data_IF_072875619222
#
_entry.id   IF_072875619222
#
_cell.length_a   1.000
_cell.length_b   1.000
_cell.length_c   1.000
_cell.angle_alpha   90.00
_cell.angle_beta   90.00
_cell.angle_gamma   90.00
#
_symmetry.space_group_name_H-M   'P 1'
#
loop_
_entity.id
_entity.type
_entity.pdbx_description
1 polymer ?
#
# COMPACT_ATOMS: atom_id res chain seq x y z
N UNK A 1 22.58 6.36 10.79
CA UNK A 1 21.24 6.76 10.95
C UNK A 1 20.71 7.87 11.11
N UNK A 2 19.37 8.00 10.68
CA UNK A 2 18.36 9.23 10.90
C UNK A 2 17.21 8.97 11.16
N UNK A 3 17.05 8.70 12.97
CA UNK A 3 15.81 8.55 13.70
C UNK A 3 15.14 9.89 13.46
N UNK A 4 13.70 9.44 13.22
CA UNK A 4 12.68 11.10 13.19
C UNK A 4 11.98 10.95 11.64
N UNK A 5 11.00 11.34 11.69
CA UNK A 5 10.02 11.63 10.13
C UNK A 5 10.82 12.46 9.38
N UNK A 6 11.20 11.20 8.42
CA UNK A 6 11.49 12.20 6.91
C UNK A 6 10.58 12.35 6.29
N UNK A 7 10.65 13.62 5.63
CA UNK A 7 9.57 14.59 4.02
C UNK A 7 9.84 13.30 3.13
N UNK A 8 8.96 13.45 2.16
CA UNK A 8 8.61 12.83 1.03
C UNK A 8 9.74 13.10 0.14
N UNK A 9 10.56 12.11 -0.43
CA UNK A 9 11.82 12.20 -1.56
C UNK A 9 11.41 13.21 -2.28
N UNK A 10 12.19 14.13 -2.97
CA UNK A 10 12.00 15.25 -3.89
C UNK A 10 12.45 14.23 -5.51
N UNK A 11 13.52 13.97 -5.57
CA UNK A 11 14.55 13.43 -6.57
C UNK A 11 14.02 11.91 -6.60
N UNK A 12 13.86 11.41 -7.35
CA UNK A 12 14.12 9.94 -8.14
C UNK A 12 15.01 9.39 -7.28
N UNK A 13 15.09 7.42 -7.21
CA UNK A 13 16.44 6.89 -7.54
C UNK A 13 16.83 6.99 -8.73
N UNK A 14 18.22 6.87 -8.80
CA UNK A 14 19.14 6.68 -10.21
C UNK A 14 19.69 5.27 -9.79
N UNK A 15 19.08 4.57 -10.75
CA UNK A 15 19.70 2.87 -11.14
C UNK A 15 21.10 3.03 -11.29
N UNK A 16 21.33 4.04 -12.22
CA UNK A 16 22.72 4.17 -13.01
C UNK A 16 23.95 4.33 -11.79
N UNK A 17 23.42 4.74 -10.56
CA UNK A 17 24.53 4.84 -9.04
C UNK A 17 24.25 3.38 -8.24
N UNK A 18 24.30 2.77 -8.63
CA UNK A 18 23.98 1.46 -8.28
C UNK A 18 25.36 0.74 -8.32
N UNK A 19 26.05 0.67 -6.64
CA UNK A 19 27.43 -0.12 -6.52
C UNK A 19 27.24 -1.30 -6.38
N UNK A 20 28.06 -1.92 -7.09
CA UNK A 20 28.16 -3.79 -6.74
C UNK A 20 29.04 -3.69 -5.45
N UNK A 21 29.04 -4.84 -4.43
CA UNK A 21 29.93 -5.17 -3.55
C UNK A 21 30.10 -6.66 -3.25
N UNK A 22 31.02 -7.07 -2.28
CA UNK A 22 31.16 -8.09 -2.07
C UNK A 22 29.50 -8.93 -1.27
N UNK A 23 28.99 -10.04 -1.58
CA UNK A 23 27.59 -10.29 -0.72
C UNK A 23 27.94 -10.03 0.58
N UNK A 24 26.89 -9.82 1.34
CA UNK A 24 26.69 -9.87 2.66
C UNK A 24 26.41 -11.24 2.86
N UNK A 25 27.29 -11.68 4.36
CA UNK A 25 27.91 -13.11 5.14
C UNK A 25 26.22 -13.19 6.31
N UNK A 26 25.44 -12.27 6.40
CA UNK A 26 24.45 -12.07 6.68
C UNK A 26 23.52 -11.90 6.50
N UNK A 27 21.92 -12.39 6.89
CA UNK A 27 20.68 -11.96 6.29
C UNK A 27 19.72 -11.39 7.37
N UNK A 28 20.45 -11.50 8.80
CA UNK A 28 19.59 -11.10 9.94
C UNK A 28 20.60 -10.49 11.02
N UNK A 29 19.92 -9.89 11.75
CA UNK A 29 20.81 -9.52 12.69
C UNK A 29 20.80 -7.52 13.48
N UNK A 30 21.51 -7.40 14.11
CA UNK A 30 21.61 -5.86 15.25
C UNK A 30 21.31 -5.02 13.55
N UNK A 31 21.84 -5.14 12.61
CA UNK A 31 21.73 -3.84 11.99
C UNK A 31 20.29 -4.39 10.71
N UNK A 32 19.80 -5.02 10.52
CA UNK A 32 18.22 -5.76 10.10
C UNK A 32 17.21 -4.87 11.09
N UNK A 33 17.31 -5.14 12.18
CA UNK A 33 16.43 -4.54 13.43
C UNK A 33 16.92 -2.87 13.14
N UNK A 34 18.19 -2.16 13.41
CA UNK A 34 17.92 -0.37 13.15
C UNK A 34 17.84 -0.12 11.86
N UNK A 35 17.47 -0.70 10.73
CA UNK A 35 17.51 -0.36 9.80
C UNK A 35 15.41 -0.32 9.42
N UNK A 36 14.96 -1.51 9.88
CA UNK A 36 13.65 -1.74 10.08
C UNK A 36 13.24 -0.60 11.15
N UNK A 37 13.95 -0.30 11.94
CA UNK A 37 13.35 0.81 12.98
C UNK A 37 13.69 2.16 12.53
N UNK A 38 14.74 2.51 11.67
CA UNK A 38 14.93 4.04 11.33
C UNK A 38 13.70 3.67 9.96
N UNK A 39 13.57 2.96 9.15
CA UNK A 39 12.71 3.24 8.12
C UNK A 39 10.92 3.38 8.81
N UNK A 40 10.15 2.75 9.70
CA UNK A 40 9.36 2.66 10.55
C UNK A 40 9.47 4.01 11.29
N UNK A 41 10.19 4.21 11.85
CA UNK A 41 9.91 5.69 12.70
C UNK A 41 10.02 7.07 11.34
N UNK A 42 10.53 6.85 10.11
CA UNK A 42 10.80 7.57 9.17
C UNK A 42 9.54 7.86 8.45
N UNK A 43 8.57 6.81 7.95
CA UNK A 43 7.73 6.51 7.97
C UNK A 43 6.34 7.09 8.62
N UNK A 44 6.07 6.32 10.09
CA UNK A 44 5.00 6.49 10.87
C UNK A 44 5.23 7.28 11.79
N UNK A 45 7.04 7.67 12.60
CA UNK A 45 6.72 8.23 13.43
C UNK A 45 7.02 7.46 14.61
N UNK A 46 7.91 7.52 15.91
CA UNK A 46 8.19 6.67 16.91
C UNK A 46 6.51 6.30 17.81
N UNK A 47 5.60 6.89 17.77
CA UNK A 47 4.34 6.33 18.43
C UNK A 47 3.74 5.49 17.64
N UNK A 48 3.37 5.66 16.46
CA UNK A 48 2.91 4.53 15.79
C UNK A 48 3.83 3.14 15.13
N UNK A 49 5.12 3.79 15.46
CA UNK A 49 5.34 2.27 15.03
C UNK A 49 5.52 1.41 16.58
N UNK A 50 5.93 2.18 16.98
CA UNK A 50 5.65 1.72 18.87
C UNK A 50 3.78 0.51 18.47
N UNK A 51 3.49 1.20 18.07
CA UNK A 51 2.08 0.61 18.59
C UNK A 51 1.97 -0.13 17.27
N UNK A 52 2.57 -0.06 16.03
CA UNK A 52 1.95 -1.00 15.22
C UNK A 52 2.63 -2.44 15.13
N UNK A 53 4.17 -2.07 15.11
CA UNK A 53 5.12 -3.20 15.67
C UNK A 53 4.66 -4.46 17.12
N UNK A 54 4.27 -3.48 18.05
CA UNK A 54 4.02 -4.29 19.07
C UNK A 54 2.21 -5.22 18.61
N UNK A 55 1.62 -4.76 17.63
CA UNK A 55 0.83 -5.87 17.45
C UNK A 55 0.74 -6.77 16.39
N UNK A 56 1.91 -6.21 15.58
CA UNK A 56 2.18 -6.95 14.50
C UNK A 56 1.96 -8.67 14.52
N UNK A 57 1.40 -9.35 14.16
CA UNK A 57 1.55 -10.88 14.16
C UNK A 57 1.30 -11.43 15.69
N UNK A 58 0.61 -10.71 16.41
CA UNK A 58 0.04 -10.86 17.63
C UNK A 58 -1.42 -11.24 17.89
N UNK A 59 -1.97 -11.94 18.83
CA UNK A 59 -3.10 -12.54 19.16
C UNK A 59 -3.77 -10.62 19.82
N UNK A 60 -5.22 -10.48 18.94
CA UNK A 60 -5.61 -9.42 18.83
C UNK A 60 -5.15 -8.34 18.39
N UNK A 61 -3.93 -8.38 17.66
CA UNK A 61 -3.31 -7.47 16.66
C UNK A 61 -4.02 -7.79 15.19
N UNK A 62 -2.93 -7.64 13.99
CA UNK A 62 -3.17 -7.49 12.70
C UNK A 62 -2.00 -8.59 12.05
N UNK A 63 -2.20 -9.07 10.87
CA UNK A 63 -1.37 -9.78 10.46
C UNK A 63 -0.61 -9.02 9.51
N UNK A 64 0.58 -9.77 9.33
CA UNK A 64 1.53 -8.73 8.27
C UNK A 64 1.26 -8.84 6.80
N UNK A 65 0.83 -6.92 6.38
CA UNK A 65 0.36 -7.70 4.97
C UNK A 65 1.48 -7.81 3.68
N UNK A 66 2.63 -7.64 4.28
CA UNK A 66 3.76 -7.87 3.11
C UNK A 66 3.90 -9.25 3.33
N UNK A 67 3.91 -10.46 3.77
CA UNK A 67 4.05 -11.66 3.99
C UNK A 67 3.60 -12.67 4.52
N UNK A 68 3.40 -14.05 4.13
CA UNK A 68 3.00 -14.93 5.32
C UNK A 68 4.03 -15.51 6.55
N UNK A 69 3.71 -14.67 7.68
CA UNK A 69 4.67 -15.12 8.56
C UNK A 69 3.97 -16.07 9.75
N UNK A 70 4.70 -17.52 9.49
CA UNK A 70 4.01 -18.46 10.58
C UNK A 70 4.08 -18.09 12.02
N UNK A 71 2.55 -18.40 11.98
CA UNK A 71 1.88 -17.59 13.54
C UNK A 71 2.05 -19.13 14.90
N UNK A 72 2.97 -18.73 15.54
CA UNK A 72 2.43 -19.72 16.61
C UNK A 72 1.24 -20.40 17.64
N UNK A 73 0.79 -21.48 17.36
CA UNK A 73 -0.92 -21.81 18.23
C UNK A 73 -0.28 -21.57 20.13
N UNK A 74 1.32 -21.79 20.21
CA UNK A 74 1.58 -21.70 21.74
C UNK A 74 1.46 -19.93 22.27
N UNK A 75 2.77 -19.59 22.91
CA UNK A 75 3.25 -18.44 22.63
C UNK A 75 3.40 -17.73 21.43
N UNK A 76 3.31 -16.17 21.70
CA UNK A 76 4.23 -15.60 20.61
C UNK A 76 5.38 -14.88 20.90
N UNK A 77 6.39 -14.65 20.36
CA UNK A 77 7.26 -13.53 20.58
C UNK A 77 6.30 -12.05 20.91
N UNK A 78 7.73 -11.22 21.48
CA UNK A 78 7.54 -9.92 21.33
C UNK A 78 8.00 -9.43 19.93
N UNK A 79 8.40 -9.87 19.39
CA UNK A 79 8.60 -9.75 17.73
C UNK A 79 8.19 -11.22 16.83
N UNK A 80 6.89 -10.64 16.44
CA UNK A 80 6.62 -11.77 14.72
C UNK A 80 6.65 -11.43 13.92
N UNK A 81 7.82 -10.53 13.09
CA UNK A 81 8.07 -10.51 12.10
C UNK A 81 9.37 -10.31 11.40
N UNK A 82 9.53 -9.89 10.33
CA UNK A 82 10.92 -9.69 9.58
C UNK A 82 11.18 -8.11 9.04
N UNK A 83 12.15 -7.65 8.93
CA UNK A 83 12.61 -6.59 8.47
C UNK A 83 11.78 -5.71 7.04
N UNK A 84 11.37 -6.61 6.36
CA UNK A 84 10.46 -6.66 5.37
C UNK A 84 8.98 -6.65 5.85
N UNK A 85 8.70 -7.30 6.95
CA UNK A 85 7.20 -7.13 7.34
C UNK A 85 7.14 -5.72 8.23
N UNK A 86 8.28 -5.80 8.83
CA UNK A 86 8.50 -3.94 9.46
C UNK A 86 8.32 -2.74 8.17
N UNK A 87 9.02 -2.58 7.22
CA UNK A 87 8.66 -1.89 6.31
C UNK A 87 7.14 -1.85 5.46
N UNK A 88 6.53 -2.94 4.62
CA UNK A 88 5.68 -2.97 4.41
C UNK A 88 4.52 -2.25 5.66
N UNK A 89 4.84 -2.46 6.76
CA UNK A 89 3.42 -1.87 7.70
C UNK A 89 4.16 -0.63 8.19
N UNK A 90 5.03 -0.13 7.97
CA UNK A 90 5.75 1.13 8.17
C UNK A 90 5.12 2.15 7.11
N UNK A 91 5.36 1.70 5.59
CA UNK A 91 4.72 2.26 4.46
C UNK A 91 3.02 2.71 4.58
N UNK A 92 2.39 1.51 5.24
CA UNK A 92 1.25 1.14 5.24
C UNK A 92 0.48 2.06 6.63
N UNK A 93 1.31 2.53 7.26
CA UNK A 93 1.08 3.27 8.73
C UNK A 93 1.61 5.05 8.43
N UNK A 94 2.11 5.23 7.22
CA UNK A 94 2.84 6.83 6.89
C UNK A 94 1.89 7.95 7.39
N UNK A 95 2.84 9.12 7.86
CA UNK A 95 2.39 9.85 8.34
C UNK A 95 2.28 11.14 6.93
N UNK A 96 2.69 10.51 5.93
CA UNK A 96 2.60 11.49 4.75
C UNK A 96 1.00 11.04 3.99
N UNK A 97 0.51 12.35 3.70
CA UNK A 97 -0.04 12.64 3.05
C UNK A 97 -0.16 12.95 1.87
N UNK A 98 -1.03 12.52 0.76
CA UNK A 98 -0.98 13.28 -0.77
C UNK A 98 -2.32 13.79 -1.13
N UNK A 99 -2.29 14.89 -0.81
CA UNK A 99 -3.84 16.06 -0.66
C UNK A 99 -3.63 17.02 -2.47
N UNK A 100 -4.48 17.73 -2.89
CA UNK A 100 -4.91 18.54 -4.02
C UNK A 100 -3.59 19.06 -4.56
N UNK A 101 -3.16 19.47 -3.75
CA UNK A 101 -1.83 20.43 -3.98
C UNK A 101 -0.94 19.34 -5.08
N UNK A 102 -0.84 18.08 -4.87
CA UNK A 102 0.10 17.05 -5.37
C UNK A 102 -0.29 16.77 -6.81
N UNK A 103 -1.61 16.90 -6.95
CA UNK A 103 -2.45 16.40 -7.91
C UNK A 103 -2.20 17.80 -8.57
N UNK A 104 -2.33 18.74 -8.12
CA UNK A 104 -2.75 20.06 -9.09
C UNK A 104 -0.70 20.27 -10.44
N UNK A 105 -0.01 19.49 -9.37
CA UNK A 105 2.02 19.77 -9.16
C UNK A 105 2.05 18.59 -10.26
N UNK A 106 1.58 18.10 -10.41
CA UNK A 106 2.07 16.67 -10.80
C UNK A 106 1.44 16.06 -11.97
N UNK A 107 2.05 16.50 -13.37
CA UNK A 107 0.88 15.96 -14.39
C UNK A 107 1.01 14.14 -14.36
N UNK A 108 0.19 13.57 -14.91
CA UNK A 108 0.05 12.48 -15.26
C UNK A 108 1.21 11.48 -16.09
N UNK A 109 1.57 12.41 -16.86
CA UNK A 109 2.98 11.73 -17.91
C UNK A 109 3.92 11.78 -17.15
N UNK A 110 4.18 13.25 -16.19
CA UNK A 110 5.16 12.72 -15.22
C UNK A 110 5.34 11.86 -14.49
N UNK A 111 4.10 11.54 -13.46
CA UNK A 111 4.11 10.40 -12.76
C UNK A 111 4.43 9.09 -13.27
N UNK A 112 3.75 8.89 -14.80
CA UNK A 112 4.41 8.03 -15.30
C UNK A 112 5.62 7.27 -15.69
N UNK A 113 6.65 8.74 -15.37
CA UNK A 113 8.02 8.24 -15.52
C UNK A 113 8.84 8.18 -14.63
N UNK A 114 8.15 7.84 -13.03
CA UNK A 114 8.42 7.97 -11.94
C UNK A 114 8.90 6.61 -11.21
N UNK A 115 9.71 5.73 -10.70
CA UNK A 115 9.82 4.97 -9.97
C UNK A 115 8.87 4.66 -9.03
N UNK A 116 8.33 3.15 -8.71
CA UNK A 116 7.08 2.98 -7.81
C UNK A 116 7.77 3.12 -6.60
N UNK A 117 8.88 3.21 -6.27
CA UNK A 117 9.94 3.57 -5.39
C UNK A 117 9.62 4.94 -4.73
N UNK A 118 9.81 5.81 -5.40
CA UNK A 118 9.57 7.21 -5.57
C UNK A 118 7.89 7.72 -5.36
N UNK A 119 6.84 7.02 -6.24
CA UNK A 119 5.42 7.01 -5.84
C UNK A 119 5.19 6.39 -3.97
N UNK A 120 5.68 4.96 -4.07
CA UNK A 120 5.17 4.69 -2.98
C UNK A 120 5.27 5.57 -1.55
N UNK A 121 6.22 6.71 -1.80
CA UNK A 121 7.14 7.54 -0.84
C UNK A 121 6.59 8.76 -0.69
N UNK A 122 5.48 9.33 -1.53
CA UNK A 122 4.96 10.52 -2.11
C UNK A 122 3.50 10.19 -0.38
N UNK A 123 3.27 9.19 -0.10
CA UNK A 123 2.29 9.56 0.98
C UNK A 123 0.84 8.74 0.37
N UNK A 124 -0.09 8.75 1.92
CA UNK A 124 -1.17 7.65 1.39
C UNK A 124 -2.11 9.05 0.78
N UNK A 125 -2.98 8.11 -0.08
CA UNK A 125 -3.86 9.12 -0.75
C UNK A 125 -5.27 9.50 0.03
N UNK A 126 -5.53 10.62 0.58
CA UNK A 126 -6.18 11.24 1.85
C UNK A 126 -7.63 11.75 1.20
N UNK A 127 -7.78 11.33 -0.34
CA UNK A 127 -9.21 11.75 -1.21
C UNK A 127 -8.92 11.79 -1.98
N UNK A 128 -10.78 10.90 -2.79
CA UNK A 128 -10.87 10.77 -4.06
C UNK A 128 -10.64 11.77 -4.94
N UNK A 129 -9.85 11.28 -6.19
CA UNK A 129 -9.70 12.19 -7.27
C UNK A 129 -10.31 11.66 -8.60
N UNK A 130 -10.35 12.14 -9.33
CA UNK A 130 -10.46 11.54 -10.82
C UNK A 130 -9.72 12.20 -12.06
N UNK A 131 -9.95 11.57 -13.15
CA UNK A 131 -9.55 12.10 -14.37
C UNK A 131 -10.61 11.90 -15.31
N UNK A 132 -10.65 12.98 -16.23
CA UNK A 132 -11.44 13.32 -16.82
C UNK A 132 -10.73 13.32 -18.73
N UNK A 133 -11.72 13.00 -19.82
CA UNK A 133 -11.02 13.01 -21.06
C UNK A 133 -10.43 14.38 -21.44
N UNK A 134 -8.96 14.02 -21.87
CA UNK A 134 -8.47 15.40 -22.19
C UNK A 134 -7.58 15.99 -20.82
N UNK A 135 -7.94 15.44 -19.70
CA UNK A 135 -7.09 15.89 -18.34
C UNK A 135 -5.89 15.47 -18.38
N UNK A 136 -4.63 16.44 -18.21
CA UNK A 136 -3.12 15.83 -17.91
C UNK A 136 -2.83 16.07 -16.50
N UNK A 137 -3.84 16.24 -15.66
CA UNK A 137 -3.64 16.51 -13.97
C UNK A 137 -4.98 15.69 -13.31
N UNK A 138 -5.12 14.26 -12.35
CA UNK A 138 -5.76 14.00 -11.60
C UNK A 138 -6.49 15.75 -10.74
N UNK A 139 -8.10 15.80 -10.62
CA UNK A 139 -8.62 16.37 -9.83
C UNK A 139 -9.65 15.94 -8.93
N UNK A 140 -9.20 16.45 -7.19
CA UNK A 140 -9.97 15.92 -6.26
C UNK A 140 -11.49 16.13 -6.73
N UNK A 141 -12.07 15.01 -6.14
CA UNK A 141 -13.92 14.61 -5.99
C UNK A 141 -14.26 14.42 -4.96
N UNK A 142 -15.84 14.90 -4.33
CA UNK A 142 -15.88 14.29 -3.46
C UNK A 142 -16.03 12.91 -3.12
N UNK A 143 -16.68 12.29 -1.90
CA UNK A 143 -16.77 10.89 -1.82
C UNK A 143 -18.38 10.76 -2.66
N UNK A 144 -19.45 11.56 -2.11
CA UNK A 144 -20.30 11.50 -3.06
C UNK A 144 -20.48 11.42 -4.62
N UNK A 145 -19.78 12.19 -5.21
CA UNK A 145 -19.51 12.11 -6.99
C UNK A 145 -19.16 11.27 -7.02
N UNK A 146 -17.57 10.65 -6.72
CA UNK A 146 -17.19 9.57 -6.68
C UNK A 146 -17.96 8.15 -6.74
N UNK A 147 -18.77 7.87 -5.61
CA UNK A 147 -19.32 7.30 -5.77
C UNK A 147 -20.53 7.39 -6.98
N UNK A 148 -21.20 8.53 -7.18
CA UNK A 148 -21.98 8.68 -8.29
C UNK A 148 -21.46 8.14 -9.65
N UNK A 149 -20.49 8.79 -10.02
CA UNK A 149 -19.74 8.48 -10.96
C UNK A 149 -19.45 7.24 -11.33
N UNK A 150 -19.12 6.43 -10.33
CA UNK A 150 -18.71 4.89 -10.56
C UNK A 150 -20.23 3.98 -10.65
N UNK A 151 -21.35 4.31 -10.21
CA UNK A 151 -22.09 4.15 -10.21
C UNK A 151 -23.02 4.38 -11.63
N UNK A 152 -22.77 5.68 -11.94
CA UNK A 152 -23.03 5.59 -13.52
C UNK A 152 -22.40 5.04 -14.49
N UNK A 153 -21.13 4.76 -14.47
CA UNK A 153 -20.48 4.21 -15.62
C UNK A 153 -20.95 2.21 -15.31
N UNK A 154 -21.24 1.61 -13.99
CA UNK A 154 -21.33 0.56 -13.93
C UNK A 154 -23.21 0.37 -14.06
N UNK A 155 -23.88 1.13 -14.36
CA UNK A 155 -25.62 1.28 -15.20
C UNK A 155 -25.28 1.43 -16.09
N UNK A 156 -24.40 1.95 -17.14
CA UNK A 156 -24.42 2.36 -18.15
C UNK A 156 -23.44 1.41 -18.94
N UNK A 157 -22.83 0.27 -18.37
CA UNK A 157 -22.55 -1.36 -18.99
C UNK A 157 -23.45 -2.25 -18.71
N UNK A 158 -22.85 -3.66 -19.25
CA UNK A 158 -23.23 -4.95 -18.89
C UNK A 158 -22.75 -5.74 -18.21
N UNK A 159 -23.00 -6.73 -17.62
CA UNK A 159 -22.47 -7.29 -16.11
C UNK A 159 -21.05 -8.04 -17.03
N UNK A 160 -21.02 -8.54 -18.24
CA UNK A 160 -20.72 -9.25 -18.75
C UNK A 160 -19.40 -8.73 -19.37
N UNK A 161 -19.52 -7.39 -19.58
CA UNK A 161 -18.10 -6.06 -19.67
C UNK A 161 -17.38 -5.51 -18.48
N UNK A 162 -18.22 -6.39 -17.05
CA UNK A 162 -17.48 -5.47 -16.11
C UNK A 162 -16.51 -6.88 -15.10
N UNK A 163 -15.29 -6.34 -14.69
CA UNK A 163 -14.40 -7.14 -14.34
C UNK A 163 -14.28 -6.91 -12.45
N UNK A 164 -14.18 -7.52 -11.44
CA UNK A 164 -14.00 -7.11 -10.07
C UNK A 164 -12.92 -7.87 -9.24
N UNK A 165 -12.31 -7.08 -9.99
CA UNK A 165 -10.70 -7.61 -9.58
C UNK A 165 -10.48 -7.64 -7.99
N UNK A 166 -10.18 -9.05 -7.36
CA UNK A 166 -9.91 -8.62 -5.90
C UNK A 166 -8.53 -9.02 -5.57
N UNK A 167 -8.01 -8.26 -4.49
CA UNK A 167 -6.85 -8.24 -3.74
C UNK A 167 -6.66 -9.20 -2.64
N UNK A 168 -5.71 -10.30 -2.44
CA UNK A 168 -5.60 -11.31 -1.65
C UNK A 168 -5.17 -10.35 -0.17
N UNK A 169 -5.13 -8.88 -0.23
CA UNK A 169 -4.74 -7.98 1.21
C UNK A 169 -5.90 -7.63 1.66
N UNK A 170 -6.93 -7.81 1.22
CA UNK A 170 -8.16 -7.52 1.61
C UNK A 170 -9.13 -8.55 2.78
N UNK A 171 -9.78 -8.25 3.63
CA UNK A 171 -10.35 -8.87 4.65
C UNK A 171 -11.39 -9.81 4.14
N UNK A 172 -11.68 -10.79 4.72
CA UNK A 172 -12.37 -12.25 4.27
C UNK A 172 -13.65 -11.44 4.20
N UNK A 173 -14.32 -11.02 5.05
CA UNK A 173 -15.86 -9.92 4.93
C UNK A 173 -15.75 -8.97 4.02
N UNK A 174 -14.77 -8.35 3.90
CA UNK A 174 -15.16 -7.15 2.65
C UNK A 174 -14.84 -7.97 0.97
N UNK A 175 -14.39 -9.17 1.09
CA UNK A 175 -13.70 -9.82 -0.11
C UNK A 175 -15.07 -10.49 -0.23
N UNK A 176 -16.04 -11.08 0.79
CA UNK A 176 -17.34 -12.01 0.79
C UNK A 176 -18.30 -10.65 0.28
N UNK A 177 -18.55 -9.23 0.80
CA UNK A 177 -19.49 -8.35 0.15
C UNK A 177 -18.80 -7.67 -1.10
N UNK A 178 -17.66 -7.63 -1.43
CA UNK A 178 -17.55 -7.34 -3.05
C UNK A 178 -17.83 -8.10 -3.87
N UNK A 179 -17.96 -9.45 -3.66
CA UNK A 179 -17.72 -11.08 -4.81
C UNK A 179 -19.46 -10.65 -4.46
N UNK A 180 -20.32 -10.41 -3.36
CA UNK A 180 -22.05 -10.33 -3.29
C UNK A 180 -22.18 -9.46 -4.34
N UNK A 181 -21.39 -8.19 -4.46
CA UNK A 181 -22.09 -7.00 -4.77
C UNK A 181 -22.01 -7.26 -6.70
N UNK A 182 -20.74 -7.66 -6.57
CA UNK A 182 -20.26 -8.06 -8.97
C UNK A 182 -21.23 -9.22 -8.83
N UNK A 183 -21.70 -9.96 -8.13
CA UNK A 183 -22.91 -10.92 -8.54
C UNK A 183 -24.43 -10.87 -8.65
N UNK A 184 -24.49 -10.22 -8.05
CA UNK A 184 -25.98 -9.29 -7.82
C UNK A 184 -25.50 -8.18 -8.65
N UNK A 185 -25.16 -7.91 -9.71
CA UNK A 185 -24.86 -6.97 -10.64
C UNK A 185 -25.05 -7.98 -12.11
N UNK A 186 -24.96 -9.30 -11.41
CA UNK A 186 -25.02 -10.23 -12.58
C UNK A 186 -24.21 -10.98 -13.44
N UNK A 187 -22.61 -10.39 -13.30
CA UNK A 187 -21.43 -11.00 -13.18
C UNK A 187 -20.54 -12.17 -12.76
N UNK A 188 -19.67 -13.25 -12.83
CA UNK A 188 -18.86 -13.59 -11.95
C UNK A 188 -17.06 -13.28 -12.72
N UNK A 189 -17.28 -12.41 -13.26
CA UNK A 189 -15.84 -11.89 -14.01
C UNK A 189 -15.02 -11.52 -12.28
N UNK A 190 -14.69 -12.08 -11.46
CA UNK A 190 -13.96 -11.91 -10.45
C UNK A 190 -12.77 -12.63 -10.37
N UNK A 191 -11.33 -11.77 -11.48
CA UNK A 191 -10.17 -12.60 -10.99
C UNK A 191 -9.55 -11.86 -9.68
N UNK A 192 -8.94 -12.56 -9.19
CA UNK A 192 -8.18 -12.21 -7.91
C UNK A 192 -6.89 -12.53 -7.83
N UNK A 193 -5.81 -12.06 -6.92
CA UNK A 193 -4.25 -12.33 -7.23
C UNK A 193 -3.97 -13.64 -6.84
N UNK A 194 -4.63 -14.41 -5.95
CA UNK A 194 -4.14 -15.63 -6.11
C UNK A 194 -4.20 -16.52 -7.45
N UNK A 195 -4.76 -16.44 -8.47
CA UNK A 195 -5.00 -16.55 -9.92
C UNK A 195 -3.34 -16.20 -10.62
N UNK A 196 -2.87 -15.89 -10.28
CA UNK A 196 -1.18 -15.65 -10.84
C UNK A 196 -0.69 -16.36 -9.88
N UNK A 197 -0.57 -16.88 -8.63
CA UNK A 197 0.20 -17.68 -7.62
C UNK A 197 -0.07 -18.52 -7.19
N UNK A 198 -1.47 -19.00 -7.34
CA UNK A 198 -1.48 -20.39 -6.87
C UNK A 198 -2.85 -21.03 -8.11
#
# INVERSE_FOLDING_TARGET
MKFGKQPAPIADINEDELSVHKPKTEAAGVKAVLVALERAIAQAGVTRTAQSLLRLNQRGGFDCPGCAWPESDKKRKAAEFCENGAKAVAEENTLRTVGAEFWAKHSIAELAAKTEYWLGNQGRISEPVVIREGDTHYSPISWADAFGLIGEHIRASAPDRCVFYTSGRTANETAFMYQLFARALGTNNLPDCSNMCH
#
